data_IF_504138396002
#
_entry.id   IF_504138396002
#
_cell.length_a   1.000
_cell.length_b   1.000
_cell.length_c   1.000
_cell.angle_alpha   90.00
_cell.angle_beta   90.00
_cell.angle_gamma   90.00
#
_symmetry.space_group_name_H-M   'P 1'
#
loop_
_entity.id
_entity.type
_entity.pdbx_description
1 polymer ?
#
# COMPACT_ATOMS: atom_id res chain seq x y z
N UNK A 1 -27.24 -49.89 -24.13
CA UNK A 1 -28.75 -49.68 -24.65
C UNK A 1 -29.54 -50.25 -24.94
N UNK A 2 -29.09 -49.76 -26.58
CA UNK A 2 -30.07 -50.10 -27.40
C UNK A 2 -30.64 -51.48 -27.58
N UNK A 3 -30.37 -52.58 -26.63
CA UNK A 3 -31.67 -53.88 -26.74
C UNK A 3 -32.58 -53.80 -25.85
N UNK A 4 -33.21 -53.21 -25.37
CA UNK A 4 -33.58 -52.68 -24.01
C UNK A 4 -35.29 -52.18 -24.71
N UNK A 5 -35.09 -51.73 -25.59
CA UNK A 5 -36.31 -50.97 -26.51
C UNK A 5 -36.32 -51.72 -27.93
N UNK A 6 -36.57 -53.06 -28.02
CA UNK A 6 -36.75 -53.72 -28.95
C UNK A 6 -38.23 -54.74 -28.81
N UNK A 7 -39.04 -54.95 -29.53
CA UNK A 7 -40.48 -55.70 -29.48
C UNK A 7 -40.51 -57.25 -28.91
N UNK A 8 -39.13 -57.58 -29.15
CA UNK A 8 -38.64 -59.18 -28.52
C UNK A 8 -38.44 -59.30 -27.00
N UNK A 9 -38.30 -57.98 -26.70
CA UNK A 9 -38.46 -58.32 -25.02
C UNK A 9 -39.43 -58.45 -23.98
N UNK A 10 -40.81 -57.64 -24.60
CA UNK A 10 -41.74 -57.64 -24.19
C UNK A 10 -42.63 -59.12 -23.96
N UNK A 11 -42.26 -59.94 -25.08
CA UNK A 11 -42.94 -61.29 -24.92
C UNK A 11 -42.21 -62.27 -23.92
N UNK A 12 -41.18 -61.89 -23.60
CA UNK A 12 -40.33 -62.86 -22.35
C UNK A 12 -40.83 -63.18 -21.12
N UNK A 13 -40.75 -64.18 -20.55
CA UNK A 13 -41.60 -64.51 -19.17
C UNK A 13 -40.21 -64.25 -18.40
N UNK A 14 -40.92 -63.87 -17.29
CA UNK A 14 -40.67 -62.94 -16.25
C UNK A 14 -39.30 -63.38 -15.52
N UNK A 15 -39.09 -64.78 -15.45
CA UNK A 15 -38.02 -65.09 -15.23
C UNK A 15 -36.75 -65.19 -16.45
N UNK A 16 -37.14 -65.01 -17.45
CA UNK A 16 -36.15 -64.59 -18.60
C UNK A 16 -35.26 -63.35 -18.62
N UNK A 17 -36.80 -61.79 -18.48
CA UNK A 17 -35.95 -60.57 -18.28
C UNK A 17 -35.24 -61.26 -16.70
N UNK A 18 -35.65 -61.33 -15.87
CA UNK A 18 -34.90 -61.25 -14.27
C UNK A 18 -33.14 -61.54 -14.97
N UNK A 19 -32.96 -62.82 -15.56
CA UNK A 19 -31.71 -62.90 -16.07
C UNK A 19 -30.86 -62.12 -17.38
N UNK A 20 -32.01 -61.72 -17.84
CA UNK A 20 -31.06 -60.66 -18.54
C UNK A 20 -30.28 -59.23 -17.95
N UNK A 21 -31.74 -59.06 -17.13
CA UNK A 21 -31.61 -57.99 -16.38
C UNK A 21 -29.67 -58.00 -15.38
N UNK A 22 -30.49 -59.65 -14.69
CA UNK A 22 -29.27 -59.53 -13.56
C UNK A 22 -27.66 -59.82 -14.46
N UNK A 23 -27.91 -60.63 -15.87
CA UNK A 23 -26.47 -60.45 -16.31
C UNK A 23 -25.84 -59.15 -17.27
N UNK A 24 -26.99 -58.11 -17.45
CA UNK A 24 -26.55 -56.53 -17.95
C UNK A 24 -26.18 -55.71 -17.05
N UNK A 25 -26.02 -56.52 -15.34
CA UNK A 25 -25.65 -55.90 -13.86
C UNK A 25 -24.41 -55.95 -14.09
N UNK A 26 -23.75 -57.59 -13.83
CA UNK A 26 -23.00 -58.27 -13.47
C UNK A 26 -21.85 -57.57 -14.73
N UNK A 27 -22.43 -57.48 -16.05
CA UNK A 27 -21.67 -56.85 -16.92
C UNK A 27 -20.93 -55.81 -17.08
N UNK A 28 -22.09 -54.44 -16.45
CA UNK A 28 -22.01 -53.41 -16.21
C UNK A 28 -20.90 -53.04 -14.66
N UNK A 29 -21.04 -53.89 -13.92
CA UNK A 29 -20.25 -54.11 -12.68
C UNK A 29 -18.85 -54.39 -13.02
N UNK A 30 -18.30 -55.51 -14.06
CA UNK A 30 -17.56 -55.76 -14.37
C UNK A 30 -16.56 -54.20 -15.17
N UNK A 31 -17.65 -53.83 -16.19
CA UNK A 31 -17.04 -53.03 -16.98
C UNK A 31 -16.45 -51.44 -15.85
N UNK A 32 -17.10 -51.13 -14.91
CA UNK A 32 -17.23 -50.55 -13.86
C UNK A 32 -15.56 -50.58 -13.42
N UNK A 33 -15.61 -51.94 -12.43
CA UNK A 33 -14.46 -52.06 -12.12
C UNK A 33 -13.30 -51.85 -12.80
N UNK A 34 -13.32 -52.32 -14.34
CA UNK A 34 -12.07 -52.17 -15.11
C UNK A 34 -11.60 -50.78 -14.94
N UNK A 35 -12.52 -49.73 -15.30
CA UNK A 35 -12.52 -48.12 -15.42
C UNK A 35 -11.77 -48.01 -13.79
N UNK A 36 -12.69 -48.40 -12.63
CA UNK A 36 -11.61 -47.74 -11.35
C UNK A 36 -9.99 -48.21 -11.44
N UNK A 37 -9.78 -49.56 -11.88
CA UNK A 37 -8.68 -50.09 -12.33
C UNK A 37 -7.52 -49.52 -12.74
N UNK A 38 -8.11 -49.17 -14.12
CA UNK A 38 -7.43 -48.13 -15.05
C UNK A 38 -6.99 -46.63 -14.36
N UNK A 39 -8.01 -46.24 -13.53
CA UNK A 39 -8.08 -44.93 -12.86
C UNK A 39 -7.09 -44.90 -11.98
N UNK A 40 -6.90 -45.80 -11.28
CA UNK A 40 -6.00 -45.64 -10.25
C UNK A 40 -4.65 -46.43 -10.69
N UNK A 41 -4.22 -47.10 -11.65
CA UNK A 41 -3.14 -47.07 -12.59
C UNK A 41 -2.53 -45.76 -12.50
N UNK A 42 -3.47 -45.15 -13.52
CA UNK A 42 -3.01 -43.54 -14.63
C UNK A 42 -2.88 -42.87 -13.17
N UNK A 43 -3.31 -42.57 -11.95
CA UNK A 43 -2.88 -41.95 -10.87
C UNK A 43 -1.42 -42.70 -10.11
N UNK A 44 -1.07 -43.71 -10.07
CA UNK A 44 0.20 -44.15 -9.67
C UNK A 44 1.23 -43.51 -10.75
N UNK A 45 0.98 -43.49 -12.15
CA UNK A 45 1.46 -43.21 -13.38
C UNK A 45 2.41 -42.01 -12.55
N UNK A 46 1.13 -41.02 -12.41
CA UNK A 46 1.19 -39.76 -12.47
C UNK A 46 2.16 -39.23 -11.00
N UNK A 47 2.31 -40.08 -10.62
CA UNK A 47 2.84 -39.58 -8.62
C UNK A 47 4.30 -40.43 -9.17
N UNK A 48 4.31 -41.03 -10.06
CA UNK A 48 5.64 -41.58 -10.04
C UNK A 48 6.33 -40.79 -10.65
N UNK A 49 5.90 -40.22 -11.70
CA UNK A 49 6.48 -39.22 -13.07
C UNK A 49 7.25 -38.10 -12.35
N UNK A 50 6.09 -37.16 -11.77
CA UNK A 50 6.32 -36.52 -10.63
C UNK A 50 7.62 -36.55 -9.67
N UNK A 51 7.90 -37.99 -8.87
CA UNK A 51 8.72 -38.52 -8.36
C UNK A 51 10.21 -38.65 -9.01
N UNK A 52 9.95 -38.85 -10.48
CA UNK A 52 11.58 -39.20 -10.98
C UNK A 52 11.89 -37.56 -11.69
N UNK A 53 10.96 -36.42 -11.98
CA UNK A 53 11.31 -35.21 -12.35
C UNK A 53 11.83 -34.50 -11.05
N UNK A 54 11.64 -34.66 -9.95
CA UNK A 54 12.43 -34.45 -8.53
C UNK A 54 13.99 -35.22 -8.32
N UNK A 55 14.19 -36.10 -8.23
CA UNK A 55 15.41 -36.46 -8.52
C UNK A 55 16.34 -36.13 -9.84
N UNK A 56 15.78 -36.49 -10.73
CA UNK A 56 16.44 -35.75 -12.06
C UNK A 56 16.83 -33.87 -11.94
N UNK A 57 15.95 -33.57 -11.68
CA UNK A 57 16.44 -32.01 -10.91
C UNK A 57 17.76 -31.90 -10.09
N UNK A 58 17.68 -32.88 -8.85
CA UNK A 58 18.61 -32.55 -8.06
C UNK A 58 19.95 -32.66 -8.04
N UNK A 59 20.35 -34.31 -8.70
CA UNK A 59 21.49 -34.32 -9.49
C UNK A 59 22.16 -33.30 -10.46
N UNK A 60 21.77 -32.64 -11.04
CA UNK A 60 22.44 -31.42 -11.78
C UNK A 60 23.43 -30.72 -11.03
N UNK A 61 23.30 -30.50 -9.49
CA UNK A 61 24.09 -29.51 -8.52
C UNK A 61 24.96 -30.40 -7.83
N UNK A 62 26.01 -30.91 -8.76
CA UNK A 62 27.61 -31.56 -7.89
C UNK A 62 28.58 -30.67 -8.88
N UNK A 63 28.92 -29.95 -8.00
CA UNK A 63 30.49 -30.05 -7.88
C UNK A 63 31.56 -29.85 -9.13
N UNK A 64 31.54 -28.57 -9.76
CA UNK A 64 32.79 -28.35 -10.69
C UNK A 64 33.83 -27.77 -9.42
N UNK A 65 34.85 -28.33 -9.52
CA UNK A 65 36.18 -28.33 -8.52
C UNK A 65 37.19 -26.97 -9.33
N UNK A 66 37.48 -26.19 -7.89
CA UNK A 66 37.91 -24.94 -8.54
C UNK A 66 39.01 -25.40 -9.08
N UNK A 67 39.82 -24.96 -10.06
CA UNK A 67 40.90 -24.12 -10.51
C UNK A 67 41.98 -23.22 -9.63
N UNK A 68 43.37 -23.35 -9.56
CA UNK A 68 44.20 -22.20 -8.88
C UNK A 68 43.54 -20.75 -9.32
N UNK A 69 43.69 -19.86 -7.92
CA UNK A 69 43.03 -18.64 -7.97
C UNK A 69 44.15 -17.78 -8.85
N UNK A 70 43.10 -17.30 -9.99
CA UNK A 70 43.49 -15.86 -10.75
C UNK A 70 43.43 -14.65 -9.90
N UNK A 71 43.84 -13.74 -9.96
CA UNK A 71 44.10 -12.29 -9.47
C UNK A 71 42.67 -11.64 -9.28
N UNK A 72 42.29 -11.13 -8.22
CA UNK A 72 40.66 -10.98 -8.15
C UNK A 72 40.53 -10.15 -9.80
N UNK A 73 40.08 -10.18 -10.31
CA UNK A 73 39.11 -9.34 -11.18
C UNK A 73 38.20 -8.42 -10.56
N UNK A 74 38.29 -7.00 -10.34
CA UNK A 74 37.51 -6.15 -10.12
C UNK A 74 36.12 -6.17 -10.65
N UNK A 75 35.59 -6.86 -10.72
CA UNK A 75 34.36 -6.86 -10.97
C UNK A 75 33.35 -5.33 -10.99
N UNK A 76 33.58 -4.25 -11.17
CA UNK A 76 32.61 -3.45 -11.29
C UNK A 76 31.35 -3.78 -11.65
N UNK A 77 30.58 -4.22 -10.79
CA UNK A 77 29.27 -4.30 -11.02
C UNK A 77 28.67 -3.87 -12.61
N UNK A 78 28.61 -4.64 -12.94
CA UNK A 78 27.93 -3.65 -14.33
C UNK A 78 26.44 -3.94 -14.51
N UNK A 79 26.21 -2.38 -14.27
CA UNK A 79 24.89 -1.42 -13.99
C UNK A 79 24.03 -2.23 -14.71
N UNK A 80 23.19 -3.21 -14.27
CA UNK A 80 21.93 -3.76 -14.68
C UNK A 80 21.33 -2.27 -14.83
N UNK A 81 20.90 -2.73 -16.07
CA UNK A 81 20.05 -1.19 -16.93
C UNK A 81 19.03 -1.89 -15.92
N UNK A 82 18.21 -0.92 -15.13
CA UNK A 82 16.89 -0.96 -14.88
C UNK A 82 16.26 -1.32 -16.01
N UNK A 83 15.49 -2.70 -15.03
CA UNK A 83 14.36 -2.56 -16.68
C UNK A 83 12.93 -2.23 -16.10
N UNK A 84 12.77 -1.51 -14.96
CA UNK A 84 11.20 -1.00 -14.74
C UNK A 84 11.82 0.49 -14.06
N UNK A 85 10.45 0.99 -14.09
CA UNK A 85 10.68 2.65 -13.41
C UNK A 85 9.81 2.38 -11.78
N UNK A 86 9.85 3.54 -11.35
CA UNK A 86 8.91 3.87 -10.34
C UNK A 86 8.30 5.03 -10.14
N UNK A 87 6.81 5.00 -10.54
CA UNK A 87 6.16 6.14 -10.41
C UNK A 87 5.26 6.19 -9.04
N UNK A 88 5.17 7.35 -8.34
CA UNK A 88 5.06 8.04 -7.29
C UNK A 88 4.38 9.50 -7.00
N UNK A 89 3.06 9.70 -6.54
CA UNK A 89 1.87 10.15 -6.85
C UNK A 89 1.21 10.60 -5.96
N UNK A 90 1.56 11.49 -4.53
CA UNK A 90 0.82 11.58 -3.33
C UNK A 90 -0.50 12.37 -3.59
N UNK A 91 -0.74 13.04 -4.18
CA UNK A 91 -1.64 13.85 -4.17
C UNK A 91 -2.56 12.74 -4.94
N UNK A 92 -2.69 12.19 -5.82
CA UNK A 92 -3.58 11.25 -6.72
C UNK A 92 -3.34 9.91 -5.31
N UNK A 93 -2.68 9.97 -5.03
CA UNK A 93 -2.81 8.63 -3.67
C UNK A 93 -2.33 7.42 -4.46
N UNK A 94 -0.89 7.39 -5.26
CA UNK A 94 -1.10 6.23 -5.88
C UNK A 94 0.87 6.10 -6.46
N UNK A 95 1.02 4.53 -6.23
CA UNK A 95 2.60 4.05 -6.71
C UNK A 95 2.64 2.88 -7.48
N UNK A 96 3.07 2.77 -8.56
CA UNK A 96 3.17 1.48 -9.30
C UNK A 96 4.92 1.54 -10.14
N UNK A 97 5.29 0.64 -10.51
CA UNK A 97 6.23 0.26 -11.36
C UNK A 97 5.49 -0.35 -12.46
N UNK A 98 6.33 0.53 -13.70
CA UNK A 98 6.48 0.33 -15.24
C UNK A 98 7.56 -0.26 -15.93
N UNK A 99 7.15 -0.67 -17.07
CA UNK A 99 8.77 -1.08 -18.05
C UNK A 99 8.61 0.67 -18.08
N UNK A 100 10.15 0.60 -18.74
CA UNK A 100 11.28 1.56 -19.50
C UNK A 100 10.82 2.38 -20.35
N UNK A 101 10.42 1.30 -21.41
CA UNK A 101 10.19 1.39 -22.67
C UNK A 101 8.63 2.25 -23.10
N UNK A 102 8.06 2.16 -22.01
CA UNK A 102 6.50 2.94 -21.88
C UNK A 102 6.62 4.27 -21.88
N UNK A 103 5.86 5.37 -22.32
CA UNK A 103 5.15 5.85 -22.09
C UNK A 103 4.32 6.58 -20.80
N UNK A 104 4.71 7.33 -19.58
CA UNK A 104 3.92 7.60 -19.25
C UNK A 104 3.36 9.20 -19.45
N UNK A 105 2.12 9.20 -19.04
CA UNK A 105 1.43 10.59 -19.06
C UNK A 105 0.49 10.73 -18.02
N UNK A 106 0.57 12.09 -17.44
CA UNK A 106 -0.13 12.43 -16.25
C UNK A 106 -1.54 13.50 -17.05
N UNK A 107 -1.98 13.61 -15.47
CA UNK A 107 -3.26 15.06 -16.05
C UNK A 107 -3.85 14.86 -14.41
N UNK A 108 -3.85 16.38 -13.98
CA UNK A 108 -4.40 16.02 -12.59
C UNK A 108 -4.38 17.47 -12.13
N UNK A 109 -5.42 17.58 -11.29
CA UNK A 109 -6.29 18.49 -10.76
C UNK A 109 -5.93 18.52 -9.04
N UNK A 110 -4.43 19.60 -8.54
CA UNK A 110 -4.06 19.71 -7.24
C UNK A 110 -4.83 19.95 -6.23
N UNK A 111 -5.61 20.62 -6.47
CA UNK A 111 -6.71 21.46 -5.55
C UNK A 111 -8.09 20.33 -5.10
N UNK A 112 -8.25 19.48 -5.79
CA UNK A 112 -9.41 18.31 -5.57
C UNK A 112 -8.91 16.90 -5.65
N UNK A 113 -7.21 17.00 -5.81
CA UNK A 113 -6.53 15.10 -6.10
C UNK A 113 -7.27 14.42 -6.72
N UNK A 114 -7.88 15.07 -8.07
CA UNK A 114 -8.38 14.04 -9.28
C UNK A 114 -7.28 14.78 -10.14
N UNK A 115 -7.03 13.07 -11.10
CA UNK A 115 -6.56 12.83 -11.95
C UNK A 115 -6.49 11.77 -12.57
N UNK A 116 -5.65 11.57 -13.82
CA UNK A 116 -5.44 10.37 -14.22
C UNK A 116 -3.69 10.06 -14.78
N UNK A 117 -4.21 8.91 -14.76
CA UNK A 117 -2.24 8.84 -15.38
C UNK A 117 -2.40 7.03 -16.21
N UNK A 118 -1.26 7.84 -17.04
CA UNK A 118 -1.57 6.88 -18.29
C UNK A 118 -0.60 5.99 -18.35
N UNK A 119 0.10 4.58 -18.49
CA UNK A 119 1.03 4.15 -18.61
C UNK A 119 0.90 3.46 -20.31
N UNK A 120 1.23 4.11 -21.10
CA UNK A 120 1.56 3.60 -22.49
C UNK A 120 2.13 2.24 -23.24
N UNK A 121 1.85 1.16 -23.40
CA UNK A 121 2.84 0.35 -24.88
C UNK A 121 2.82 0.74 -25.52
N UNK A 122 2.98 1.44 -27.22
CA UNK A 122 2.69 1.06 -28.64
C UNK A 122 3.99 0.41 -29.90
N UNK A 123 4.03 -0.52 -30.06
CA UNK A 123 4.62 -0.47 -30.75
C UNK A 123 4.52 0.23 -32.30
N UNK A 124 3.34 0.73 -32.52
CA UNK A 124 3.15 2.00 -33.46
C UNK A 124 3.81 3.49 -33.02
N UNK A 125 4.42 3.43 -32.04
CA UNK A 125 5.08 4.90 -31.06
C UNK A 125 3.38 5.93 -31.15
N UNK A 126 2.22 5.31 -31.80
CA UNK A 126 0.32 6.09 -31.39
C UNK A 126 -0.07 6.06 -30.52
N UNK A 127 -0.98 7.29 -29.84
CA UNK A 127 -1.83 6.66 -28.58
C UNK A 127 -3.11 6.06 -29.19
N UNK A 128 -3.36 5.64 -30.81
CA UNK A 128 -4.18 4.78 -31.05
C UNK A 128 -3.44 3.83 -31.70
N UNK A 129 -3.14 2.62 -31.05
CA UNK A 129 -2.47 1.27 -31.43
C UNK A 129 -3.15 0.12 -32.02
N UNK A 130 -2.52 -0.15 -33.26
CA UNK A 130 -2.65 -1.60 -33.76
C UNK A 130 -2.42 -3.12 -32.46
N UNK A 131 -1.16 -2.64 -32.38
CA UNK A 131 -0.32 -3.14 -31.26
C UNK A 131 0.22 -2.98 -30.10
N UNK A 132 -0.48 -3.63 -28.92
CA UNK A 132 0.39 -2.47 -27.69
C UNK A 132 -1.01 -3.08 -26.37
N UNK A 133 -0.77 -1.86 -25.45
CA UNK A 133 -1.23 -1.74 -23.74
C UNK A 133 -1.17 -0.55 -23.79
N UNK A 134 -2.16 -0.55 -22.75
CA UNK A 134 -2.49 0.90 -21.68
C UNK A 134 -3.11 0.40 -20.84
N UNK A 135 -2.23 0.99 -19.69
CA UNK A 135 -2.93 0.87 -18.17
C UNK A 135 -3.37 2.28 -17.65
N UNK A 136 -4.70 2.53 -17.39
CA UNK A 136 -5.23 3.80 -17.01
C UNK A 136 -5.68 3.96 -15.51
N UNK A 137 -4.47 4.74 -14.76
CA UNK A 137 -5.39 4.83 -13.80
C UNK A 137 -6.05 6.38 -13.01
N UNK A 138 -7.34 6.25 -12.85
CA UNK A 138 -8.28 7.84 -13.24
C UNK A 138 -8.60 7.47 -11.37
N UNK A 139 -8.32 8.99 -10.52
CA UNK A 139 -8.71 9.22 -9.48
C UNK A 139 -9.76 10.10 -9.37
N UNK A 140 -10.96 9.93 -8.52
CA UNK A 140 -11.95 10.79 -8.95
C UNK A 140 -13.19 11.18 -7.58
N UNK A 141 -13.42 11.95 -7.30
CA UNK A 141 -14.56 12.21 -6.11
C UNK A 141 -15.89 12.17 -6.29
N UNK A 142 -17.08 11.72 -5.64
CA UNK A 142 -18.60 11.92 -6.05
C UNK A 142 -18.95 11.69 -4.69
N UNK A 143 -20.02 12.74 -4.42
CA UNK A 143 -20.54 13.16 -3.51
C UNK A 143 -22.09 12.44 -3.56
N UNK A 144 -22.16 11.78 -4.71
CA UNK A 144 -23.42 11.61 -4.85
C UNK A 144 -23.72 9.87 -5.51
N UNK A 145 -23.37 9.38 -6.10
CA UNK A 145 -23.13 8.04 -7.13
C UNK A 145 -22.12 6.82 -6.38
N UNK A 146 -23.03 5.69 -5.59
CA UNK A 146 -22.45 4.61 -5.45
C UNK A 146 -21.71 4.28 -6.66
N UNK A 147 -20.27 3.18 -6.12
CA UNK A 147 -18.97 2.59 -7.34
C UNK A 147 -19.68 1.96 -8.18
N UNK A 148 -20.55 1.03 -7.62
CA UNK A 148 -21.76 0.44 -8.60
C UNK A 148 -22.44 1.36 -9.86
N UNK A 149 -23.56 2.44 -9.46
CA UNK A 149 -23.80 2.97 -10.46
C UNK A 149 -22.73 3.94 -11.49
N UNK A 150 -21.57 4.13 -10.88
CA UNK A 150 -20.50 4.66 -11.73
C UNK A 150 -20.17 3.79 -12.13
N UNK A 151 -19.79 2.36 -11.89
CA UNK A 151 -18.99 1.37 -13.26
C UNK A 151 -20.05 0.97 -13.88
N UNK A 152 -21.82 0.58 -13.45
CA UNK A 152 -22.76 0.69 -14.86
C UNK A 152 -23.11 1.85 -15.75
N UNK A 153 -23.00 2.88 -15.39
CA UNK A 153 -22.73 3.94 -15.87
C UNK A 153 -21.55 4.14 -17.27
N UNK A 154 -20.70 3.67 -16.76
CA UNK A 154 -19.05 3.57 -17.45
C UNK A 154 -19.44 2.22 -18.35
N UNK A 155 -19.65 1.21 -18.21
CA UNK A 155 -19.74 0.05 -19.04
C UNK A 155 -20.80 0.63 -20.13
N UNK A 156 -22.37 1.36 -19.91
CA UNK A 156 -23.01 1.55 -20.80
C UNK A 156 -22.40 2.76 -21.81
N UNK A 157 -21.57 3.86 -21.24
CA UNK A 157 -21.18 4.75 -22.12
C UNK A 157 -19.52 3.50 -23.44
N UNK A 158 -19.40 2.71 -22.80
CA UNK A 158 -18.21 2.07 -23.47
C UNK A 158 -19.16 1.12 -24.49
N UNK A 159 -20.11 0.94 -24.11
CA UNK A 159 -21.18 -0.26 -25.22
C UNK A 159 -21.26 1.09 -26.34
N UNK A 160 -21.72 1.95 -26.13
CA UNK A 160 -22.19 2.78 -27.34
C UNK A 160 -20.97 2.86 -28.41
N UNK A 161 -19.65 3.03 -27.94
CA UNK A 161 -18.34 2.75 -28.62
C UNK A 161 -17.88 1.69 -29.08
N UNK A 162 -18.31 0.46 -29.06
CA UNK A 162 -17.52 -0.73 -29.20
C UNK A 162 -18.47 -1.48 -30.58
N UNK A 163 -17.87 -2.05 -31.08
CA UNK A 163 -19.09 -3.15 -32.58
C UNK A 163 -19.47 -3.93 -31.56
N UNK A 164 -20.89 -4.36 -32.75
CA UNK A 164 -21.67 -5.20 -32.41
C UNK A 164 -21.23 -6.66 -31.82
N UNK A 165 -20.11 -6.95 -32.55
CA UNK A 165 -19.21 -8.31 -31.85
C UNK A 165 -18.63 -8.12 -30.27
N UNK A 166 -18.73 -6.96 -30.22
CA UNK A 166 -18.13 -7.09 -28.18
C UNK A 166 -18.94 -8.40 -27.66
N UNK A 167 -18.87 -8.60 -26.59
CA UNK A 167 -19.10 -9.38 -25.17
C UNK A 167 -18.60 -8.29 -24.55
N UNK A 168 -19.41 -8.36 -23.08
CA UNK A 168 -19.64 -7.55 -21.85
C UNK A 168 -19.81 -8.85 -20.86
N UNK A 169 -19.02 -8.54 -20.20
CA UNK A 169 -19.49 -9.33 -18.41
C UNK A 169 -20.61 -8.34 -17.43
N UNK A 170 -21.17 -9.13 -16.84
CA UNK A 170 -21.95 -8.44 -15.53
C UNK A 170 -20.73 -7.51 -14.63
N UNK A 171 -21.46 -6.26 -14.07
CA UNK A 171 -20.59 -5.89 -12.99
C UNK A 171 -20.53 -6.93 -12.01
N UNK A 172 -19.19 -7.48 -11.24
CA UNK A 172 -19.10 -8.55 -10.30
C UNK A 172 -18.20 -7.38 -9.00
N UNK A 173 -18.72 -7.91 -8.09
CA UNK A 173 -17.49 -7.81 -7.04
C UNK A 173 -16.01 -9.07 -6.91
N UNK A 174 -15.29 -8.53 -6.61
CA UNK A 174 -13.50 -9.22 -6.61
C UNK A 174 -12.82 -8.81 -6.24
N UNK A 175 -11.39 -8.84 -6.37
CA UNK A 175 -9.85 -8.00 -6.24
C UNK A 175 -9.34 -7.85 -6.81
N UNK A 176 -8.57 -6.74 -6.95
CA UNK A 176 -7.32 -6.49 -7.88
C UNK A 176 -6.32 -6.30 -6.88
N UNK A 177 -5.34 -7.46 -6.89
CA UNK A 177 -4.10 -7.61 -5.64
C UNK A 177 -5.33 -7.91 -3.85
N UNK A 178 -4.81 -7.10 -3.23
CA UNK A 178 -5.44 -6.95 -2.05
C UNK A 178 -6.40 -6.17 -2.11
N UNK A 179 -7.13 -4.89 -2.66
CA UNK A 179 -8.21 -4.45 -2.88
C UNK A 179 -9.41 -5.07 -2.68
N UNK A 180 -10.45 -4.82 -2.31
CA UNK A 180 -11.81 -5.24 -2.65
C UNK A 180 -12.19 -4.03 -3.67
N UNK A 181 -12.94 -4.71 -4.79
CA UNK A 181 -13.21 -4.35 -6.03
C UNK A 181 -14.42 -4.60 -6.82
N UNK A 182 -14.90 -3.75 -7.36
CA UNK A 182 -15.67 -3.97 -8.63
C UNK A 182 -15.46 -3.68 -10.01
N UNK A 183 -15.65 -5.28 -10.54
CA UNK A 183 -14.99 -5.11 -11.84
C UNK A 183 -15.68 -5.84 -12.92
N UNK A 184 -15.50 -5.40 -14.20
CA UNK A 184 -15.66 -6.22 -15.55
C UNK A 184 -14.93 -5.87 -16.41
N UNK A 185 -15.75 -6.89 -17.52
CA UNK A 185 -14.25 -6.80 -19.06
C UNK A 185 -15.53 -6.65 -19.97
N UNK A 186 -14.67 -6.27 -21.42
CA UNK A 186 -15.04 -6.36 -22.36
C UNK A 186 -13.98 -7.15 -23.41
N UNK A 187 -14.76 -7.85 -23.91
CA UNK A 187 -13.76 -8.39 -24.80
C UNK A 187 -14.15 -7.92 -26.87
N UNK A 188 -13.34 -7.74 -27.12
CA UNK A 188 -13.60 -7.64 -28.86
C UNK A 188 -14.26 -6.20 -28.78
N UNK A 189 -13.69 -5.25 -27.93
CA UNK A 189 -14.30 -3.86 -28.27
C UNK A 189 -13.25 -3.37 -29.04
N UNK A 190 -12.65 -3.61 -30.13
CA UNK A 190 -11.73 -3.18 -31.03
C UNK A 190 -10.30 -3.58 -29.89
N UNK A 191 -10.46 -4.69 -29.12
CA UNK A 191 -9.31 -4.95 -28.18
C UNK A 191 -10.07 -5.57 -27.04
N UNK A 192 -9.53 -5.06 -26.07
CA UNK A 192 -9.94 -6.08 -24.69
C UNK A 192 -9.94 -5.06 -23.60
N UNK A 193 -10.96 -5.06 -22.46
CA UNK A 193 -10.76 -4.22 -21.75
C UNK A 193 -10.69 -5.00 -20.41
N UNK A 194 -10.12 -4.75 -19.19
CA UNK A 194 -10.37 -5.09 -18.02
C UNK A 194 -10.19 -3.75 -16.70
N UNK A 195 -11.43 -3.78 -16.32
CA UNK A 195 -11.67 -2.53 -15.56
C UNK A 195 -12.03 -2.84 -13.88
N UNK A 196 -11.16 -2.41 -12.94
CA UNK A 196 -11.47 -2.11 -11.60
C UNK A 196 -11.88 -1.03 -11.25
N UNK A 197 -12.80 -0.81 -10.09
CA UNK A 197 -13.00 0.28 -9.23
C UNK A 197 -12.90 -0.35 -7.94
N UNK A 198 -12.08 0.90 -7.21
CA UNK A 198 -11.89 0.39 -6.21
C UNK A 198 -12.11 1.71 -5.38
N UNK A 199 -12.76 1.55 -3.69
CA UNK A 199 -13.11 2.65 -2.97
C UNK A 199 -11.85 2.39 -2.01
N UNK A 200 -11.35 3.86 -1.90
CA UNK A 200 -9.66 3.66 -0.66
C UNK A 200 -9.52 5.48 -0.52
N UNK A 201 -9.31 5.61 0.58
CA UNK A 201 -9.37 6.85 1.27
C UNK A 201 -9.96 7.80 0.80
N UNK A 202 -11.69 7.60 0.71
CA UNK A 202 -12.39 8.40 0.25
C UNK A 202 -12.78 8.80 -1.16
N UNK A 203 -11.80 8.12 -1.92
CA UNK A 203 -11.66 8.39 -3.60
C UNK A 203 -12.00 7.28 -4.04
N UNK A 204 -12.18 7.53 -5.82
CA UNK A 204 -12.30 6.47 -5.91
C UNK A 204 -11.21 5.75 -7.42
N UNK A 205 -11.04 5.02 -7.00
CA UNK A 205 -10.06 4.61 -8.59
C UNK A 205 -10.53 3.14 -9.53
N UNK A 206 -10.92 4.09 -10.82
CA UNK A 206 -10.56 3.75 -12.19
C UNK A 206 -9.54 2.85 -12.70
N UNK A 207 -9.21 1.37 -12.28
CA UNK A 207 -8.17 0.94 -13.29
C UNK A 207 -8.42 0.07 -14.67
N UNK A 208 -8.19 0.68 -15.46
CA UNK A 208 -8.08 0.19 -16.81
C UNK A 208 -7.01 -0.63 -17.23
N UNK A 209 -7.01 -1.73 -17.85
CA UNK A 209 -6.23 -2.09 -18.40
C UNK A 209 -7.01 -2.37 -19.72
N UNK A 210 -6.00 -1.61 -20.89
CA UNK A 210 -7.11 -2.09 -22.67
C UNK A 210 -5.02 -2.44 -23.64
N UNK A 211 -5.76 -4.01 -23.84
CA UNK A 211 -4.81 -4.37 -24.72
C UNK A 211 -5.33 -4.87 -25.99
N UNK A 212 -4.26 -4.70 -27.11
CA UNK A 212 -4.74 -5.36 -28.29
C UNK A 212 -3.39 -5.77 -29.30
N UNK A 213 -4.04 -6.89 -29.64
CA UNK A 213 -3.09 -7.45 -30.84
C UNK A 213 -3.16 -8.68 -31.20
N UNK A 214 -2.67 -9.43 -32.36
CA UNK A 214 -2.36 -11.11 -32.67
C UNK A 214 -2.31 -11.62 -31.84
N UNK A 215 -3.25 -12.93 -32.01
CA UNK A 215 -3.46 -14.05 -30.57
C UNK A 215 -1.87 -14.47 -29.85
N UNK A 216 -0.45 -14.00 -30.55
CA UNK A 216 0.52 -14.39 -29.64
C UNK A 216 0.91 -13.03 -29.03
N UNK A 217 1.38 -12.16 -29.44
CA UNK A 217 1.26 -10.35 -29.31
C UNK A 217 0.24 -9.95 -27.87
N UNK A 218 -1.00 -10.79 -28.16
CA UNK A 218 -2.15 -9.77 -26.74
C UNK A 218 -2.10 -10.87 -25.88
N UNK A 219 -1.72 -12.25 -25.83
CA UNK A 219 -0.91 -12.93 -24.29
C UNK A 219 0.02 -12.12 -23.93
N UNK A 220 1.18 -11.81 -24.52
CA UNK A 220 1.97 -10.66 -23.91
C UNK A 220 1.72 -9.51 -23.63
N UNK A 221 0.68 -8.75 -24.08
CA UNK A 221 0.30 -7.73 -23.56
C UNK A 221 -0.62 -7.64 -22.49
N UNK A 222 -1.49 -8.64 -22.43
CA UNK A 222 -1.97 -8.82 -21.40
C UNK A 222 -1.36 -8.89 -19.74
N UNK A 223 -0.50 -10.17 -20.18
CA UNK A 223 0.58 -10.57 -19.12
C UNK A 223 1.85 -9.01 -18.76
N UNK A 224 1.53 -8.40 -19.39
CA UNK A 224 2.47 -6.88 -19.25
C UNK A 224 1.82 -5.88 -18.59
N UNK A 225 0.60 -5.95 -19.00
CA UNK A 225 -0.15 -4.89 -18.14
C UNK A 225 -1.11 -5.04 -16.86
N UNK A 226 -0.90 -6.69 -16.72
CA UNK A 226 -0.89 -6.99 -15.17
C UNK A 226 -0.17 -7.13 -14.16
N UNK A 227 1.15 -7.69 -15.08
CA UNK A 227 2.17 -7.24 -13.58
C UNK A 227 2.40 -5.62 -13.79
N UNK A 228 2.30 -4.62 -14.09
CA UNK A 228 1.85 -3.16 -13.50
C UNK A 228 0.70 -3.10 -12.70
N UNK A 229 -0.10 -3.50 -12.67
CA UNK A 229 -1.24 -3.91 -11.83
C UNK A 229 -1.18 -4.09 -10.26
N UNK A 230 -0.75 -5.64 -10.79
CA UNK A 230 0.14 -5.98 -9.19
C UNK A 230 0.92 -5.24 -8.86
N UNK A 231 1.92 -3.94 -9.04
CA UNK A 231 2.99 -3.31 -8.20
C UNK A 231 2.23 -1.98 -8.19
N UNK A 232 0.41 -1.63 -8.21
CA UNK A 232 -0.48 -0.77 -8.28
C UNK A 232 -0.19 -0.90 -6.57
N UNK A 233 -0.23 0.13 -5.89
CA UNK A 233 -0.13 0.41 -4.56
C UNK A 233 -1.20 1.80 -4.08
N UNK A 234 -2.06 2.06 -3.50
CA UNK A 234 -2.50 2.87 -3.21
C UNK A 234 -2.52 3.52 -1.82
N UNK A 235 -1.46 4.77 -2.05
CA UNK A 235 -1.26 5.47 -0.76
C UNK A 235 -2.21 5.89 0.36
N UNK A 236 -2.00 6.04 1.78
CA UNK A 236 -3.30 5.84 2.54
C UNK A 236 -3.21 7.76 1.97
N UNK A 237 -4.37 8.51 2.30
CA UNK A 237 -4.81 9.44 1.99
C UNK A 237 -3.40 10.50 3.09
N UNK A 238 -2.83 11.38 3.16
CA UNK A 238 -2.28 12.51 3.70
C UNK A 238 -3.71 12.89 4.44
N UNK A 239 -3.95 12.64 5.22
CA UNK A 239 -5.34 12.82 6.72
C UNK A 239 -5.55 14.62 6.02
N UNK A 240 -5.74 15.58 5.49
CA UNK A 240 -6.19 16.72 6.43
C UNK A 240 -6.50 16.80 7.02
N UNK A 241 -6.75 16.72 8.96
CA UNK A 241 -6.75 16.05 9.74
C UNK A 241 -7.93 17.06 10.08
N UNK A 242 -9.46 15.85 9.87
CA UNK A 242 -10.44 16.41 10.54
C UNK A 242 -11.35 15.51 11.09
N UNK A 243 -11.07 14.59 10.86
CA UNK A 243 -12.36 13.67 10.69
C UNK A 243 -12.00 12.35 12.07
N UNK A 244 -10.66 12.10 12.81
CA UNK A 244 -10.39 11.72 13.49
C UNK A 244 -9.30 12.56 14.31
N UNK A 245 -9.87 13.21 14.77
CA UNK A 245 -8.78 14.61 15.55
C UNK A 245 -9.56 14.31 16.96
N UNK A 246 -8.46 13.88 18.09
CA UNK A 246 -8.41 14.27 19.46
C UNK A 246 -8.32 15.99 19.77
N UNK A 247 -9.35 16.68 19.82
CA UNK A 247 -8.98 17.62 20.53
C UNK A 247 -8.38 17.67 22.10
N UNK A 248 -7.64 18.14 23.04
CA UNK A 248 -7.18 18.05 24.06
C UNK A 248 -7.00 20.20 24.43
N UNK A 249 -7.38 20.00 25.15
CA UNK A 249 -7.59 21.52 26.15
C UNK A 249 -7.01 21.32 27.51
N UNK A 250 -5.71 21.72 27.97
CA UNK A 250 -5.84 21.71 29.22
C UNK A 250 -5.78 23.29 29.86
N UNK A 251 -7.08 23.32 31.03
CA UNK A 251 -7.37 24.96 31.17
C UNK A 251 -6.13 25.25 32.42
N UNK A 252 -5.33 24.67 33.06
CA UNK A 252 -4.29 25.03 33.77
C UNK A 252 -3.18 25.51 33.08
N UNK A 253 -2.33 24.90 31.93
CA UNK A 253 -1.82 25.84 30.87
C UNK A 253 -2.20 26.42 30.04
N UNK A 254 -3.44 26.26 29.62
CA UNK A 254 -4.05 27.59 28.28
C UNK A 254 -3.62 26.75 27.17
N UNK A 255 -3.30 25.72 27.14
CA UNK A 255 -3.00 24.80 25.69
C UNK A 255 -3.79 23.77 25.35
N UNK A 256 -4.02 24.39 24.31
CA UNK A 256 -5.31 23.45 23.52
C UNK A 256 -4.58 22.81 21.66
N UNK A 257 -5.12 21.31 21.61
CA UNK A 257 -4.64 21.22 19.85
C UNK A 257 -5.24 19.87 19.81
N UNK A 258 -4.90 19.47 18.53
CA UNK A 258 -5.70 18.36 18.02
C UNK A 258 -4.92 17.24 17.81
N UNK A 259 -4.98 15.72 17.81
CA UNK A 259 -4.41 14.84 17.14
C UNK A 259 -5.03 13.59 17.02
N UNK A 260 -4.16 13.15 15.77
CA UNK A 260 -5.08 11.96 15.55
C UNK A 260 -5.20 10.97 16.70
N UNK A 261 -6.43 9.92 16.54
CA UNK A 261 -7.00 9.37 17.30
C UNK A 261 -6.25 7.56 17.41
N UNK A 262 -5.23 7.68 16.34
CA UNK A 262 -4.87 6.49 16.26
C UNK A 262 -3.44 6.07 16.80
N UNK A 263 -2.83 7.29 17.50
CA UNK A 263 -1.84 7.53 18.23
C UNK A 263 -1.77 6.86 19.51
N UNK A 264 -0.87 6.30 20.11
CA UNK A 264 -0.08 5.72 21.04
C UNK A 264 -0.08 6.73 22.02
N UNK A 265 -0.62 6.76 23.57
CA UNK A 265 -0.31 7.39 24.18
C UNK A 265 0.61 6.83 25.51
N UNK A 266 1.72 5.66 25.32
CA UNK A 266 2.51 5.10 26.10
C UNK A 266 3.83 5.20 25.52
N UNK A 267 4.30 6.46 25.41
CA UNK A 267 5.63 6.79 24.61
C UNK A 267 6.99 7.07 25.55
N UNK A 268 8.04 6.69 25.30
CA UNK A 268 9.32 7.06 25.93
C UNK A 268 10.30 8.29 25.11
N UNK A 269 9.27 9.27 24.74
CA UNK A 269 10.11 10.29 23.75
C UNK A 269 10.83 11.21 24.69
N UNK A 270 12.11 11.28 24.67
CA UNK A 270 13.18 12.26 25.38
C UNK A 270 12.54 13.23 25.66
N UNK A 271 12.70 13.70 27.12
CA UNK A 271 12.91 14.79 27.45
C UNK A 271 14.23 15.70 27.42
N UNK A 272 14.19 16.77 27.64
CA UNK A 272 15.44 17.79 27.09
C UNK A 272 16.40 17.70 28.65
N UNK A 273 15.95 17.33 30.16
CA UNK A 273 16.62 17.04 30.98
C UNK A 273 15.70 16.51 32.00
N UNK A 274 16.29 16.25 33.18
CA UNK A 274 15.72 16.27 34.25
C UNK A 274 14.42 16.50 34.79
N UNK A 275 14.46 17.55 34.44
CA UNK A 275 13.69 18.71 35.03
C UNK A 275 12.01 18.01 34.86
N UNK A 276 11.69 18.93 35.89
CA UNK A 276 10.45 18.02 36.15
C UNK A 276 9.22 18.87 35.65
N UNK A 277 8.47 18.33 34.54
CA UNK A 277 7.63 19.15 33.66
C UNK A 277 6.45 17.61 33.53
N UNK A 278 5.21 19.21 34.14
CA UNK A 278 3.97 17.86 33.90
C UNK A 278 3.70 17.94 32.37
N UNK A 279 4.00 16.55 31.67
CA UNK A 279 3.35 16.49 30.56
C UNK A 279 1.34 16.38 30.37
N UNK A 280 1.45 16.98 29.37
CA UNK A 280 0.54 16.99 28.94
C UNK A 280 -0.42 16.27 27.93
N UNK A 281 1.24 15.44 26.78
CA UNK A 281 0.57 15.19 25.93
C UNK A 281 2.01 14.13 25.65
N UNK A 282 1.83 12.51 25.08
CA UNK A 282 3.17 12.36 24.78
C UNK A 282 2.51 11.29 23.54
N UNK A 283 3.13 11.29 22.34
CA UNK A 283 2.32 10.65 21.61
C UNK A 283 3.81 9.84 20.28
N UNK A 284 4.09 8.95 19.75
CA UNK A 284 4.94 8.17 19.46
C UNK A 284 4.40 7.39 18.35
N UNK A 285 4.92 6.70 17.07
CA UNK A 285 4.94 5.80 16.49
C UNK A 285 4.94 4.04 17.42
N UNK A 286 3.87 3.95 16.62
CA UNK A 286 3.61 2.54 17.20
C UNK A 286 4.69 1.48 17.66
N UNK A 287 5.41 0.96 15.87
CA UNK A 287 6.60 0.88 15.83
C UNK A 287 8.17 1.09 16.65
N UNK A 288 7.93 2.64 16.97
CA UNK A 288 9.26 2.94 17.55
C UNK A 288 8.56 4.06 18.94
N UNK A 289 8.57 3.92 20.25
CA UNK A 289 7.93 4.86 20.89
C UNK A 289 8.89 5.94 21.30
N UNK A 290 9.89 5.67 20.97
CA UNK A 290 10.67 7.00 21.28
C UNK A 290 10.35 8.12 20.33
N UNK A 291 10.35 7.68 18.81
CA UNK A 291 10.30 8.79 17.64
C UNK A 291 8.60 9.24 18.05
N UNK A 292 8.51 10.67 18.39
CA UNK A 292 7.32 11.32 18.78
C UNK A 292 6.65 12.62 18.95
N UNK A 293 5.88 13.10 19.75
CA UNK A 293 6.00 14.47 20.12
C UNK A 293 5.34 14.26 21.79
N UNK A 294 6.64 15.17 22.67
CA UNK A 294 6.09 15.43 23.74
C UNK A 294 5.45 16.92 24.14
N UNK A 295 4.36 16.98 24.62
CA UNK A 295 3.75 18.28 25.16
C UNK A 295 3.94 18.67 25.99
N UNK A 296 4.76 19.08 27.55
CA UNK A 296 4.79 19.06 28.66
C UNK A 296 4.92 20.69 29.55
N UNK A 297 5.04 21.18 29.99
CA UNK A 297 4.51 22.38 30.83
C UNK A 297 5.46 22.68 32.03
N UNK A 298 5.98 23.61 32.03
CA UNK A 298 6.38 24.00 33.96
C UNK A 298 6.12 25.36 34.40
N UNK A 299 5.58 25.90 34.97
CA UNK A 299 6.07 27.06 35.65
C UNK A 299 6.80 27.78 35.28
N UNK A 300 7.33 28.99 35.95
CA UNK A 300 8.96 29.83 36.14
C UNK A 300 8.47 30.18 37.47
N UNK A 301 9.37 29.71 38.16
CA UNK A 301 10.06 30.36 39.42
C UNK A 301 10.23 31.99 39.12
N UNK A 302 9.16 32.20 40.57
CA UNK A 302 9.49 33.84 41.05
C UNK A 302 10.65 34.54 40.92
N UNK A 303 10.29 35.30 39.40
CA UNK A 303 12.16 36.13 39.00
C UNK A 303 12.67 35.36 38.20
N UNK A 304 12.69 34.22 37.97
CA UNK A 304 13.00 33.77 36.26
C UNK A 304 12.47 34.47 35.60
N UNK A 305 13.11 34.74 34.28
CA UNK A 305 12.86 35.35 32.83
C UNK A 305 12.54 33.56 32.17
N UNK A 306 12.06 33.95 30.93
CA UNK A 306 12.16 32.96 29.74
C UNK A 306 13.49 32.47 29.41
N UNK A 307 14.22 33.61 29.57
CA UNK A 307 16.08 33.47 28.59
C UNK A 307 16.64 32.72 30.00
N UNK A 308 16.62 33.50 31.12
CA UNK A 308 17.21 32.31 32.36
C UNK A 308 17.00 30.54 32.13
N UNK A 309 15.80 30.64 32.08
CA UNK A 309 14.95 28.82 32.43
C UNK A 309 15.64 28.50 31.17
N UNK A 310 15.43 29.13 29.97
CA UNK A 310 16.48 28.45 28.44
C UNK A 310 17.48 28.51 28.75
N UNK A 311 18.63 28.84 29.26
CA UNK A 311 19.49 28.83 28.89
C UNK A 311 20.35 27.72 29.99
N UNK A 312 19.30 28.15 31.09
CA UNK A 312 19.48 26.86 32.24
C UNK A 312 19.75 25.12 31.65
N UNK A 313 18.10 25.25 30.71
CA UNK A 313 18.08 23.69 29.96
C UNK A 313 19.02 23.43 28.85
N UNK A 314 19.51 24.50 28.15
CA UNK A 314 20.19 24.60 27.10
C UNK A 314 21.59 24.10 28.03
N UNK A 315 22.45 24.74 28.88
CA UNK A 315 23.15 24.23 29.78
C UNK A 315 23.14 22.54 30.49
N UNK A 316 22.04 22.70 31.13
CA UNK A 316 22.16 20.83 31.03
C UNK A 316 21.98 20.35 30.18
N UNK A 317 21.47 20.07 29.26
CA UNK A 317 21.12 19.47 27.53
C UNK A 317 22.70 19.54 27.20
N UNK A 318 23.54 20.56 26.97
CA UNK A 318 24.84 20.06 27.10
C UNK A 318 26.06 19.65 28.00
N UNK A 319 25.72 19.40 29.09
CA UNK A 319 26.32 19.07 30.05
C UNK A 319 26.10 17.17 29.98
N UNK A 320 24.98 16.90 29.46
CA UNK A 320 24.37 15.87 29.39
C UNK A 320 24.59 14.76 28.10
N UNK A 321 24.72 16.10 27.39
CA UNK A 321 25.52 15.58 25.59
C UNK A 321 26.95 15.41 25.55
N UNK A 322 27.63 16.00 26.73
CA UNK A 322 29.11 15.99 26.79
C UNK A 322 29.26 14.63 27.31
N UNK A 323 28.90 14.20 28.40
CA UNK A 323 28.89 13.11 29.52
C UNK A 323 28.47 12.05 28.44
N UNK A 324 27.20 12.14 27.54
CA UNK A 324 27.37 10.72 26.88
C UNK A 324 28.11 10.75 25.73
N UNK A 325 28.60 11.90 24.98
CA UNK A 325 29.29 11.65 23.63
C UNK A 325 30.51 11.54 24.00
N UNK A 326 31.32 12.77 25.02
CA UNK A 326 32.27 13.22 25.13
C UNK A 326 33.10 14.30 24.38
N UNK A 327 32.51 14.69 23.78
CA UNK A 327 32.55 16.11 23.63
C UNK A 327 31.30 17.06 22.87
N UNK A 328 31.67 18.43 22.99
CA UNK A 328 30.55 19.02 23.34
C UNK A 328 29.41 18.99 22.03
N UNK A 329 28.18 19.36 22.36
CA UNK A 329 27.19 19.65 21.38
C UNK A 329 27.86 20.16 20.24
N UNK A 330 26.91 20.17 18.80
CA UNK A 330 27.12 21.35 17.84
C UNK A 330 25.64 21.99 17.36
N UNK A 331 24.58 22.19 18.74
CA UNK A 331 23.36 22.92 18.03
C UNK A 331 23.30 23.89 17.85
N UNK A 332 22.35 24.61 17.27
CA UNK A 332 22.04 25.73 16.98
C UNK A 332 20.27 25.89 18.01
N UNK A 333 20.27 27.51 17.56
CA UNK A 333 19.58 28.19 18.60
C UNK A 333 18.38 28.84 17.56
N UNK A 334 17.19 28.74 17.17
CA UNK A 334 16.20 29.19 16.09
C UNK A 334 15.22 30.36 16.73
N UNK A 335 15.03 31.45 16.74
CA UNK A 335 14.54 32.58 17.35
C UNK A 335 13.16 32.29 16.34
N UNK A 336 11.56 31.90 16.78
CA UNK A 336 10.41 32.29 15.66
C UNK A 336 9.26 32.60 16.66
N UNK A 337 8.20 33.08 15.82
CA UNK A 337 6.83 33.08 16.52
C UNK A 337 6.20 31.73 16.45
N UNK A 338 5.97 30.95 17.23
CA UNK A 338 5.43 29.87 17.38
C UNK A 338 3.43 29.94 17.66
N UNK A 339 2.56 29.68 16.65
CA UNK A 339 1.44 29.97 16.51
C UNK A 339 1.19 31.43 18.00
N UNK A 340 1.72 32.37 17.67
CA UNK A 340 1.81 33.50 18.14
C UNK A 340 2.79 33.71 19.25
N UNK A 341 3.21 33.05 20.12
CA UNK A 341 3.96 33.04 21.23
C UNK A 341 5.21 32.95 20.47
N UNK A 342 6.13 33.86 21.18
CA UNK A 342 7.88 33.63 21.21
C UNK A 342 8.11 32.54 21.59
N UNK A 343 8.93 32.01 21.10
CA UNK A 343 9.94 30.19 20.95
C UNK A 343 11.19 30.56 20.50
N UNK A 344 11.45 29.68 20.94
CA UNK A 344 13.01 28.76 20.66
C UNK A 344 13.32 27.65 20.26
N UNK A 345 13.43 27.39 18.74
CA UNK A 345 13.81 25.77 18.52
C UNK A 345 15.06 25.72 18.88
N UNK A 346 15.33 24.49 19.44
CA UNK A 346 17.16 24.29 20.11
C UNK A 346 16.83 22.41 19.44
N UNK A 347 18.06 22.64 18.66
CA UNK A 347 18.07 21.87 17.75
C UNK A 347 20.17 21.19 18.49
N UNK A 348 20.23 19.58 18.02
CA UNK A 348 21.33 19.36 18.05
C UNK A 348 22.31 19.09 19.16
N UNK A 349 21.41 19.57 20.63
CA UNK A 349 21.72 19.52 22.23
C UNK A 349 21.39 18.04 22.59
N UNK A 350 20.68 17.95 21.83
CA UNK A 350 20.32 16.38 22.61
C UNK A 350 21.20 14.82 22.11
N UNK A 351 21.69 14.22 23.17
CA UNK A 351 22.72 13.14 22.71
C UNK A 351 21.55 11.80 22.41
N UNK A 352 20.36 11.86 22.32
CA UNK A 352 19.36 11.15 21.97
C UNK A 352 18.79 11.65 20.74
N UNK A 353 18.96 12.43 20.16
CA UNK A 353 19.03 12.83 18.40
C UNK A 353 17.09 13.48 18.82
N UNK A 354 16.92 14.63 19.57
CA UNK A 354 15.22 15.02 19.69
C UNK A 354 16.01 16.04 19.58
N UNK A 355 15.16 17.02 18.98
CA UNK A 355 14.67 18.86 19.20
C UNK A 355 13.86 19.27 19.71
N UNK A 356 13.65 20.55 20.80
CA UNK A 356 12.96 20.86 21.89
C UNK A 356 12.49 22.15 21.15
N UNK A 357 11.45 22.81 21.11
CA UNK A 357 10.72 24.03 20.76
C UNK A 357 10.42 24.45 22.48
N UNK A 358 11.18 25.81 22.68
CA UNK A 358 10.72 26.38 24.16
C UNK A 358 9.51 27.54 24.00
N UNK A 359 8.94 27.38 24.32
CA UNK A 359 7.62 28.63 24.21
C UNK A 359 7.06 29.09 25.56
N UNK A 360 7.56 30.80 25.23
CA UNK A 360 7.27 31.68 26.45
C UNK A 360 5.77 31.88 26.50
N UNK A 361 5.42 31.72 27.55
CA UNK A 361 3.62 31.66 27.43
C UNK A 361 3.09 32.12 28.96
N UNK A 362 1.73 32.08 28.94
CA UNK A 362 1.30 32.42 30.59
C UNK A 362 0.07 31.30 30.40
N UNK A 363 0.70 30.73 31.97
CA UNK A 363 -0.97 30.01 32.43
C UNK A 363 -2.12 30.87 33.59
N UNK A 364 -2.56 29.66 33.73
CA UNK A 364 -3.52 30.13 35.19
C UNK A 364 -3.02 30.92 36.41
N UNK A 365 -1.46 30.41 36.33
CA UNK A 365 -1.11 30.74 37.61
C UNK A 365 0.51 31.17 37.59
N UNK A 366 0.08 32.40 36.20
CA UNK A 366 1.31 33.08 35.83
C UNK A 366 2.27 32.62 34.91
N UNK A 367 3.38 33.51 34.70
CA UNK A 367 4.62 33.25 33.55
C UNK A 367 4.74 31.66 33.66
N UNK A 368 5.01 30.56 32.33
CA UNK A 368 5.56 29.41 32.65
C UNK A 368 5.96 28.87 31.30
N UNK A 369 6.61 28.11 30.96
CA UNK A 369 7.48 27.86 29.97
C UNK A 369 6.62 26.52 29.37
N UNK A 370 6.32 26.09 27.96
CA UNK A 370 5.83 25.21 27.24
C UNK A 370 7.03 24.84 26.75
N UNK A 371 7.43 22.99 26.68
CA UNK A 371 8.08 22.62 26.17
C UNK A 371 7.45 21.45 24.88
N UNK A 372 7.85 21.62 23.87
CA UNK A 372 7.21 20.33 23.19
C UNK A 372 8.85 19.86 22.16
N UNK A 373 8.75 18.37 22.56
CA UNK A 373 9.90 17.82 22.37
C UNK A 373 10.09 16.72 21.28
N UNK A 374 10.56 16.54 20.17
CA UNK A 374 10.47 16.19 18.84
C UNK A 374 11.14 14.93 18.54
N UNK A 375 11.24 13.87 18.62
CA UNK A 375 12.02 13.34 17.56
C UNK A 375 11.93 12.17 16.68
N UNK A 376 12.02 12.68 14.92
CA UNK A 376 11.96 12.14 14.46
C UNK A 376 11.73 10.72 14.09
N UNK A 377 10.75 10.37 12.94
CA UNK A 377 10.58 8.47 12.44
C UNK A 377 10.35 8.42 11.70
N UNK A 378 9.09 7.67 10.95
CA UNK A 378 9.32 7.42 9.60
C UNK A 378 8.74 8.93 8.69
N UNK A 379 9.18 8.75 7.69
CA UNK A 379 8.89 9.81 7.09
C UNK A 379 7.50 10.36 7.01
N UNK A 380 6.51 9.31 7.36
CA UNK A 380 5.07 9.37 7.34
C UNK A 380 4.69 10.16 8.55
N UNK A 381 5.53 9.84 9.88
CA UNK A 381 5.36 10.32 11.05
C UNK A 381 5.73 11.96 11.24
N UNK A 382 6.55 11.88 10.26
CA UNK A 382 6.88 13.87 10.27
C UNK A 382 5.39 14.46 9.69
N UNK A 383 4.67 14.44 8.87
CA UNK A 383 3.20 14.86 8.25
C UNK A 383 2.89 14.73 9.65
N UNK A 384 2.85 14.38 10.06
CA UNK A 384 1.67 13.77 11.16
C UNK A 384 2.22 14.49 12.89
N UNK A 385 3.45 14.93 12.74
CA UNK A 385 4.19 15.78 13.82
C UNK A 385 4.48 17.54 13.51
N UNK A 386 4.03 17.63 12.37
CA UNK A 386 3.90 18.85 11.74
C UNK A 386 2.49 19.22 12.13
N UNK A 387 1.66 18.45 11.76
CA UNK A 387 -0.09 19.00 12.03
C UNK A 387 -0.32 18.99 13.00
N UNK A 388 0.15 18.41 14.27
CA UNK A 388 -0.18 18.00 15.36
C UNK A 388 0.60 19.87 15.98
N UNK A 389 1.84 20.10 15.58
CA UNK A 389 2.21 20.96 16.01
C UNK A 389 1.69 22.49 15.59
N UNK A 390 1.14 22.71 14.25
CA UNK A 390 0.47 23.90 13.77
C UNK A 390 -0.89 23.97 14.20
N UNK A 391 -1.97 22.90 15.00
CA UNK A 391 -2.61 22.42 15.59
C UNK A 391 -2.45 23.67 17.26
N UNK A 392 -1.43 23.41 17.77
CA UNK A 392 -1.30 24.10 18.89
C UNK A 392 -1.80 25.36 19.01
N UNK A 393 -3.04 25.77 20.56
CA UNK A 393 -2.95 26.91 20.47
C UNK A 393 -3.07 27.61 21.72
N UNK A 394 -2.25 28.19 21.80
CA UNK A 394 -2.00 28.94 23.17
C UNK A 394 -3.09 30.14 24.04
N UNK A 395 -3.27 30.65 24.90
CA UNK A 395 -4.08 31.73 25.68
C UNK A 395 -5.61 31.29 25.31
N UNK A 396 -6.25 30.17 25.21
CA UNK A 396 -7.71 30.50 24.90
C UNK A 396 -8.56 30.43 26.28
#
# INVERSE_FOLDING_TARGET
MEKINTPEFENLSIQQKEEIVLHHKRKFIKKVAVAVVALSVLITLTVFGLKLRKELIQDRVRFVTNPPAEAPVIITPEKNPEKEKEYSNTTLQISFRYPIETKLTETFDTGKGEGKVEVLYSKDNGPEFLEGYKVTVTVFSTKIRDLNQFASTRLEAMKLNCPETATYSGIKEGKMGEYDSLNYQIDYCNGYYRNYYISFGEKFFEISRFYKGDVGFRQQYEIASEEIIKTIILLPQRFEVSEFLKAVSDKESGVSFEYPSHLVNNCSVPMPTDTQYRVILSMCEETQKEAGVVLAVTPLDRGATFESFLQTEINKMSDDFFAAKGYPPNGNEERYMFNGEAAVKVTGYSWKDADYIFVNTEGARGPQMVLVGIKEGSADFETTISNILNSIKFRQ
#
